data_IF_401658939360
#
_entry.id   IF_401658939360
#
_cell.length_a   1.000
_cell.length_b   1.000
_cell.length_c   1.000
_cell.angle_alpha   90.00
_cell.angle_beta   90.00
_cell.angle_gamma   90.00
#
_symmetry.space_group_name_H-M   'P 1'
#
loop_
_entity.id
_entity.type
_entity.pdbx_description
1 polymer ?
#
# COMPACT_ATOMS: atom_id res chain seq x y z
N UNK A 1 61.99 -5.47 4.03
CA UNK A 1 62.01 -5.68 5.11
C UNK A 1 60.26 -7.07 5.58
N UNK A 2 60.29 -7.93 4.96
CA UNK A 2 60.69 -9.40 5.30
C UNK A 2 60.05 -9.43 6.87
N UNK A 3 59.44 -10.52 7.02
CA UNK A 3 59.73 -11.64 7.96
C UNK A 3 57.69 -12.11 8.40
N UNK A 4 57.60 -13.03 7.89
CA UNK A 4 56.93 -14.37 8.39
C UNK A 4 55.85 -14.60 9.56
N UNK A 5 55.13 -15.30 9.72
CA UNK A 5 54.87 -16.56 9.46
C UNK A 5 54.62 -17.57 10.92
N UNK A 6 53.30 -17.26 11.05
CA UNK A 6 53.67 -18.83 11.85
C UNK A 6 51.99 -19.73 12.16
N UNK A 7 52.20 -21.16 11.52
CA UNK A 7 50.86 -22.04 11.58
C UNK A 7 52.05 -22.96 12.58
N UNK A 8 51.11 -23.52 13.00
CA UNK A 8 51.21 -25.12 13.20
C UNK A 8 50.28 -26.12 12.93
N UNK A 9 50.64 -27.53 12.33
CA UNK A 9 49.81 -28.30 12.10
C UNK A 9 50.56 -29.48 13.19
N UNK A 10 48.93 -30.54 13.78
CA UNK A 10 49.25 -31.70 14.42
C UNK A 10 48.44 -32.46 13.51
N UNK A 11 48.03 -32.96 13.10
CA UNK A 11 48.42 -34.76 12.31
C UNK A 11 48.10 -35.95 13.09
N UNK A 12 47.32 -36.10 12.64
CA UNK A 12 47.12 -37.80 12.09
C UNK A 12 46.81 -38.66 13.55
N UNK A 13 46.13 -39.89 13.18
CA UNK A 13 46.07 -40.81 14.08
C UNK A 13 45.17 -41.65 14.18
N UNK A 14 45.14 -42.53 12.83
CA UNK A 14 44.66 -43.80 12.14
C UNK A 14 44.67 -45.33 13.36
N UNK A 15 43.79 -46.34 13.53
CA UNK A 15 43.83 -47.12 13.77
C UNK A 15 42.43 -48.10 13.88
N UNK A 16 42.21 -49.20 13.06
CA UNK A 16 41.93 -50.10 12.47
C UNK A 16 41.48 -51.26 13.30
N UNK A 17 40.49 -51.64 14.11
CA UNK A 17 40.08 -53.53 13.95
C UNK A 17 38.85 -53.45 14.76
N UNK A 18 38.13 -54.74 14.83
CA UNK A 18 38.04 -55.62 13.99
C UNK A 18 36.71 -56.10 13.76
N UNK A 19 36.26 -56.74 12.85
CA UNK A 19 35.55 -57.87 12.80
C UNK A 19 34.92 -59.15 13.98
N UNK A 20 34.09 -59.13 14.03
CA UNK A 20 33.82 -60.49 14.15
C UNK A 20 32.67 -61.12 14.71
N UNK A 21 31.52 -61.82 13.55
CA UNK A 21 30.28 -62.52 13.19
C UNK A 21 29.92 -62.95 14.65
N UNK A 22 28.79 -63.15 15.31
CA UNK A 22 28.11 -64.39 15.38
C UNK A 22 26.53 -64.57 14.99
N UNK A 23 26.76 -65.69 14.32
CA UNK A 23 25.22 -66.27 13.82
C UNK A 23 24.92 -67.13 14.97
N UNK A 24 23.48 -66.51 15.35
CA UNK A 24 22.82 -68.13 15.79
C UNK A 24 21.22 -67.67 16.54
N UNK A 25 20.59 -68.39 15.62
CA UNK A 25 19.28 -69.17 15.43
C UNK A 25 18.29 -68.77 17.20
N UNK A 26 17.23 -67.99 16.83
CA UNK A 26 16.19 -69.19 17.51
C UNK A 26 15.38 -68.02 16.99
N UNK A 27 14.20 -69.21 15.98
CA UNK A 27 12.60 -69.62 16.11
C UNK A 27 11.44 -68.74 16.63
N UNK A 28 10.42 -68.02 15.60
CA UNK A 28 9.34 -68.15 15.81
C UNK A 28 8.21 -67.76 17.22
N UNK A 29 8.14 -66.74 17.40
CA UNK A 29 6.65 -66.10 17.67
C UNK A 29 5.65 -65.33 17.05
N UNK A 30 5.04 -65.59 16.02
CA UNK A 30 4.23 -64.78 15.09
C UNK A 30 2.97 -64.49 16.26
N UNK A 31 3.27 -63.66 16.93
CA UNK A 31 2.05 -62.22 17.82
C UNK A 31 1.91 -61.59 16.95
N UNK A 32 0.62 -61.64 15.89
CA UNK A 32 -0.03 -60.37 15.40
C UNK A 32 -0.48 -59.38 16.38
N UNK A 33 0.46 -57.86 16.51
CA UNK A 33 -0.17 -57.14 16.86
C UNK A 33 -0.99 -56.44 15.82
N UNK A 34 -1.48 -56.48 15.09
CA UNK A 34 -2.16 -55.03 14.19
C UNK A 34 -2.21 -54.21 15.18
N UNK A 35 -1.41 -53.04 14.51
CA UNK A 35 -1.81 -51.40 15.06
C UNK A 35 -3.02 -50.89 14.45
N UNK A 36 -3.78 -50.94 15.08
CA UNK A 36 -5.39 -50.07 15.14
C UNK A 36 -4.32 -48.30 14.67
N UNK A 37 -4.53 -48.48 13.47
CA UNK A 37 -3.96 -47.40 12.96
C UNK A 37 -5.59 -46.69 12.49
N UNK A 38 -6.15 -46.10 13.35
CA UNK A 38 -6.85 -45.10 13.01
C UNK A 38 -6.79 -44.30 11.99
N UNK A 39 -7.22 -45.13 10.50
CA UNK A 39 -7.39 -44.30 9.63
C UNK A 39 -8.44 -42.69 9.95
N UNK A 40 -8.00 -42.00 10.59
CA UNK A 40 -8.72 -41.00 10.55
C UNK A 40 -8.72 -40.23 9.04
N UNK A 41 -9.73 -40.61 8.26
CA UNK A 41 -10.03 -40.00 6.88
C UNK A 41 -9.93 -38.77 7.00
N UNK A 42 -9.24 -38.14 6.16
CA UNK A 42 -9.19 -37.11 5.34
C UNK A 42 -9.99 -37.48 4.22
N UNK A 43 -11.81 -37.64 4.57
CA UNK A 43 -12.31 -37.79 3.42
C UNK A 43 -13.09 -36.46 3.09
N UNK A 44 -12.09 -36.55 2.24
CA UNK A 44 -13.01 -35.40 1.32
C UNK A 44 -13.48 -34.29 1.65
N UNK A 45 -12.78 -32.87 1.82
CA UNK A 45 -13.28 -31.56 1.08
C UNK A 45 -13.52 -31.76 0.33
N UNK A 46 -14.56 -32.35 -0.14
CA UNK A 46 -15.01 -31.92 -1.91
C UNK A 46 -15.29 -30.33 -1.80
N UNK A 47 -14.61 -29.73 -2.08
CA UNK A 47 -15.18 -28.13 -2.68
C UNK A 47 -16.12 -27.93 -3.84
N UNK A 48 -17.21 -28.48 -3.65
CA UNK A 48 -18.58 -29.14 -4.62
C UNK A 48 -18.41 -27.49 -5.26
N UNK A 49 -18.62 -27.19 -6.52
CA UNK A 49 -18.56 -26.01 -7.41
C UNK A 49 -19.23 -24.83 -5.82
N UNK A 50 -18.53 -23.98 -5.77
CA UNK A 50 -19.47 -23.10 -4.63
C UNK A 50 -20.01 -21.87 -5.98
N UNK A 51 -21.62 -22.51 -5.56
CA UNK A 51 -22.56 -21.67 -6.41
C UNK A 51 -22.29 -19.98 -6.34
N UNK A 52 -22.49 -19.14 -7.58
CA UNK A 52 -22.27 -18.06 -7.22
C UNK A 52 -22.84 -16.88 -6.52
N UNK A 53 -24.36 -18.28 -6.04
CA UNK A 53 -25.30 -17.59 -5.05
C UNK A 53 -24.36 -17.20 -3.47
N UNK A 54 -23.33 -18.47 -3.61
CA UNK A 54 -22.82 -18.05 -2.26
C UNK A 54 -21.86 -16.91 -1.88
N UNK A 55 -21.49 -16.33 -2.83
CA UNK A 55 -20.43 -15.13 -2.86
C UNK A 55 -20.94 -14.02 -2.22
N UNK A 56 -20.28 -13.34 -1.08
CA UNK A 56 -20.97 -11.91 -0.96
C UNK A 56 -20.40 -11.20 -1.89
N UNK A 57 -21.60 -9.81 -1.70
CA UNK A 57 -21.05 -8.74 -2.46
C UNK A 57 -19.98 -7.74 -1.25
N UNK A 58 -18.74 -7.65 -2.02
CA UNK A 58 -17.64 -7.09 -1.47
C UNK A 58 -17.40 -5.45 -2.04
N UNK A 59 -16.98 -4.80 -1.74
CA UNK A 59 -16.45 -3.76 -1.61
C UNK A 59 -14.94 -3.80 -2.78
N UNK A 60 -14.61 -3.08 -3.91
CA UNK A 60 -13.48 -3.37 -4.25
C UNK A 60 -12.41 -2.65 -4.03
N UNK A 61 -12.88 -1.52 -3.04
CA UNK A 61 -11.46 -0.75 -2.15
C UNK A 61 -11.39 -0.96 -0.98
N UNK A 62 -12.28 -1.51 0.00
CA UNK A 62 -12.44 -2.28 1.00
C UNK A 62 -12.77 -3.06 1.08
N UNK A 63 -11.93 -4.68 1.02
CA UNK A 63 -12.43 -5.82 1.03
C UNK A 63 -13.05 -6.53 2.68
N UNK A 64 -12.92 -5.74 3.24
CA UNK A 64 -13.69 -6.12 4.62
C UNK A 64 -14.93 -5.45 4.76
N UNK A 65 -15.23 -4.50 3.54
CA UNK A 65 -16.45 -4.53 3.79
C UNK A 65 -17.47 -5.33 2.61
N UNK A 66 -18.37 -6.27 3.24
CA UNK A 66 -18.96 -7.38 2.82
C UNK A 66 -20.36 -6.98 2.76
N UNK A 67 -21.50 -7.97 1.94
CA UNK A 67 -22.65 -8.00 2.29
C UNK A 67 -23.51 -9.04 1.69
N UNK A 68 -24.62 -9.53 1.77
CA UNK A 68 -25.13 -10.60 1.46
C UNK A 68 -26.11 -9.86 -0.01
N UNK A 69 -26.52 -8.72 -0.24
CA UNK A 69 -26.98 -8.57 -1.19
C UNK A 69 -26.36 -6.92 -1.72
N UNK A 70 -26.28 -6.59 -3.14
CA UNK A 70 -26.04 -5.81 -4.13
C UNK A 70 -26.56 -4.32 -2.87
N UNK A 71 -25.26 -3.26 -3.21
CA UNK A 71 -25.75 -2.00 -2.10
C UNK A 71 -24.45 -1.27 -2.83
N UNK A 72 -24.26 -0.12 -1.74
CA UNK A 72 -22.75 0.52 -1.47
C UNK A 72 -22.38 0.60 -0.53
N UNK A 73 -21.01 0.22 -0.84
CA UNK A 73 -20.14 0.27 0.42
C UNK A 73 -20.27 1.72 1.43
N UNK A 74 -20.48 1.61 2.89
CA UNK A 74 -20.74 2.75 3.72
C UNK A 74 -19.55 3.46 3.98
N UNK A 75 -17.92 3.02 3.74
CA UNK A 75 -17.29 3.48 3.56
C UNK A 75 -16.69 4.12 2.99
N UNK A 76 -16.79 4.30 1.62
CA UNK A 76 -16.04 4.89 0.29
C UNK A 76 -17.26 4.93 -0.79
N UNK A 77 -18.83 4.74 -0.70
CA UNK A 77 -19.55 4.82 -1.34
C UNK A 77 -19.58 4.03 -2.82
N UNK A 78 -18.68 3.60 -3.24
CA UNK A 78 -18.76 2.05 -4.47
C UNK A 78 -19.74 1.63 -4.58
N UNK A 79 -19.86 1.09 -5.57
CA UNK A 79 -21.09 0.06 -5.83
C UNK A 79 -20.37 -1.63 -4.98
N UNK A 80 -20.95 -2.83 -4.36
CA UNK A 80 -20.20 -3.30 -4.11
C UNK A 80 -20.74 -4.90 -5.41
N UNK A 81 -19.39 -5.37 -5.46
CA UNK A 81 -19.00 -6.14 -6.68
C UNK A 81 -19.68 -7.67 -6.07
N UNK A 82 -20.14 -8.58 -6.95
CA UNK A 82 -20.01 -10.18 -6.61
C UNK A 82 -18.41 -11.19 -6.75
N UNK A 83 -18.16 -11.50 -5.01
CA UNK A 83 -17.34 -11.94 -5.00
C UNK A 83 -15.75 -10.88 -5.05
N UNK A 84 -14.56 -11.24 -5.20
CA UNK A 84 -13.89 -10.38 -5.56
C UNK A 84 -13.31 -10.39 -6.94
N UNK A 85 -13.17 -9.31 -7.49
CA UNK A 85 -12.93 -9.56 -8.96
C UNK A 85 -11.55 -9.75 -9.35
N UNK A 86 -10.96 -9.96 -10.22
CA UNK A 86 -9.78 -10.49 -10.71
C UNK A 86 -9.23 -9.12 -11.03
N UNK A 87 -8.17 -9.03 -10.25
CA UNK A 87 -7.20 -7.55 -10.73
C UNK A 87 -7.08 -7.32 -12.15
N UNK A 88 -7.07 -6.27 -12.97
CA UNK A 88 -6.42 -6.09 -14.13
C UNK A 88 -5.65 -4.30 -14.04
N UNK A 89 -4.26 -4.87 -14.45
CA UNK A 89 -3.71 -3.75 -14.72
C UNK A 89 -3.75 -2.26 -15.54
N UNK A 90 -4.26 -1.83 -15.15
CA UNK A 90 -4.63 -0.70 -16.26
C UNK A 90 -3.22 0.24 -16.23
N UNK A 91 -2.67 0.56 -17.98
CA UNK A 91 -1.82 1.72 -18.03
C UNK A 91 -2.11 3.49 -18.15
N UNK A 92 -1.53 4.19 -17.81
CA UNK A 92 -1.62 5.50 -17.84
C UNK A 92 -0.47 6.49 -18.40
N UNK A 93 -0.56 6.62 -19.35
CA UNK A 93 0.18 7.78 -20.00
C UNK A 93 0.07 9.38 -19.94
N UNK A 94 0.90 9.60 -19.24
CA UNK A 94 1.15 10.97 -18.81
C UNK A 94 1.94 11.81 -20.49
N UNK A 95 1.14 12.93 -20.49
CA UNK A 95 2.00 13.82 -21.19
C UNK A 95 1.51 15.39 -21.04
N UNK A 96 2.65 16.30 -21.10
CA UNK A 96 2.61 17.58 -20.51
C UNK A 96 3.07 18.65 -21.68
N UNK A 97 1.78 19.55 -21.47
CA UNK A 97 1.92 20.82 -22.27
C UNK A 97 2.17 22.26 -21.60
N UNK A 98 3.36 22.46 -21.69
CA UNK A 98 4.81 22.54 -22.50
C UNK A 98 4.99 20.93 -22.69
N UNK A 99 5.96 20.43 -22.92
CA UNK A 99 6.41 19.08 -22.60
C UNK A 99 7.79 19.35 -21.74
N UNK A 100 8.06 20.43 -21.79
CA UNK A 100 9.45 20.72 -20.46
C UNK A 100 8.73 21.21 -19.67
N UNK A 101 8.60 20.93 -18.45
CA UNK A 101 7.48 21.55 -16.69
C UNK A 101 8.84 22.18 -16.51
N UNK A 102 8.75 23.58 -16.23
CA UNK A 102 9.42 24.47 -15.72
C UNK A 102 9.05 24.80 -14.60
N UNK A 103 9.82 25.20 -13.62
CA UNK A 103 9.30 25.57 -12.28
C UNK A 103 8.92 26.70 -12.29
N UNK A 104 7.72 27.26 -11.25
CA UNK A 104 7.19 28.43 -11.54
C UNK A 104 6.03 28.96 -12.67
N UNK A 105 6.14 27.93 -13.61
CA UNK A 105 5.06 28.19 -15.16
C UNK A 105 4.43 27.17 -14.88
N UNK A 106 3.06 27.24 -15.45
CA UNK A 106 2.19 26.53 -15.76
C UNK A 106 1.86 25.60 -16.88
N UNK A 107 2.02 24.31 -16.18
CA UNK A 107 1.64 23.53 -17.24
C UNK A 107 0.81 22.12 -17.41
N UNK A 108 -0.45 21.85 -18.14
CA UNK A 108 -1.04 20.78 -18.56
C UNK A 108 -0.35 19.87 -18.42
N UNK A 109 -0.88 18.88 -17.12
CA UNK A 109 -0.61 17.54 -17.03
C UNK A 109 -2.11 16.38 -17.37
N UNK A 110 -2.08 15.89 -18.82
CA UNK A 110 -2.91 14.57 -19.31
C UNK A 110 -2.59 13.63 -19.31
N UNK A 111 -4.01 12.62 -18.51
CA UNK A 111 -3.86 11.45 -18.30
C UNK A 111 -4.33 10.61 -18.96
N UNK A 112 -3.86 9.86 -20.11
CA UNK A 112 -5.13 8.49 -20.56
C UNK A 112 -4.60 7.06 -20.40
N UNK A 113 -5.57 6.69 -19.65
CA UNK A 113 -5.88 5.44 -19.38
C UNK A 113 -6.16 4.50 -20.49
N UNK A 114 -5.01 3.28 -20.31
CA UNK A 114 -5.54 2.25 -21.57
C UNK A 114 -5.86 1.02 -20.87
N UNK A 115 -6.74 0.69 -21.60
CA UNK A 115 -7.16 -0.70 -21.61
C UNK A 115 -6.30 -1.85 -21.66
N UNK A 116 -5.79 -3.08 -20.90
CA UNK A 116 -5.12 -3.96 -21.10
C UNK A 116 -5.52 -4.63 -22.02
N UNK A 117 -6.34 -5.03 -22.43
CA UNK A 117 -6.83 -6.28 -23.64
C UNK A 117 -6.87 -5.63 -24.67
N UNK A 118 -7.27 -4.55 -24.87
CA UNK A 118 -7.83 -3.88 -26.36
C UNK A 118 -6.53 -2.81 -26.81
N UNK A 119 -5.87 -2.39 -25.91
CA UNK A 119 -5.09 -0.94 -26.26
C UNK A 119 -5.74 -0.21 -26.53
N UNK A 120 -6.91 -0.19 -26.07
CA UNK A 120 -8.24 1.18 -26.43
C UNK A 120 -7.87 2.08 -24.80
N UNK A 121 -8.24 3.35 -25.24
CA UNK A 121 -8.57 4.15 -24.45
C UNK A 121 -9.83 3.89 -23.44
N UNK A 122 -9.70 4.10 -22.82
CA UNK A 122 -10.69 3.79 -21.24
C UNK A 122 -11.25 5.19 -21.00
N UNK A 123 -12.63 5.02 -21.42
CA UNK A 123 -13.62 6.92 -21.43
C UNK A 123 -14.94 6.38 -19.91
N UNK A 124 -14.68 5.33 -19.20
CA UNK A 124 -16.29 5.46 -18.27
C UNK A 124 -15.29 4.73 -16.96
N UNK A 125 -15.96 5.92 -15.99
CA UNK A 125 -15.11 5.74 -14.36
C UNK A 125 -16.35 5.40 -13.80
N UNK A 126 -15.94 4.88 -12.52
CA UNK A 126 -16.84 5.13 -11.43
C UNK A 126 -16.42 6.17 -10.57
N UNK A 127 -17.53 6.64 -10.07
CA UNK A 127 -16.93 7.70 -9.05
C UNK A 127 -16.75 7.42 -7.59
N UNK A 128 -15.66 7.73 -7.15
CA UNK A 128 -14.97 7.31 -5.98
C UNK A 128 -14.66 8.38 -5.02
N UNK A 129 -14.38 8.56 -4.05
CA UNK A 129 -14.80 10.00 -2.86
C UNK A 129 -15.10 11.00 -3.45
N UNK A 130 -16.11 10.93 -4.12
CA UNK A 130 -17.13 12.09 -4.95
C UNK A 130 -16.08 12.22 -6.29
N UNK A 131 -15.18 12.19 -6.93
CA UNK A 131 -14.37 12.02 -7.79
C UNK A 131 -14.04 10.87 -8.92
N UNK A 132 -13.41 10.90 -10.36
CA UNK A 132 -13.80 10.16 -10.98
C UNK A 132 -12.08 9.67 -11.01
N UNK A 133 -10.86 10.74 -10.79
CA UNK A 133 -10.09 10.50 -10.78
C UNK A 133 -9.28 11.34 -9.43
N UNK A 134 -8.44 10.59 -8.40
CA UNK A 134 -7.01 11.18 -7.85
C UNK A 134 -6.29 11.54 -8.11
N UNK A 135 -5.64 12.09 -8.06
CA UNK A 135 -3.64 12.82 -8.78
C UNK A 135 -3.30 13.44 -7.08
N UNK A 136 -2.54 12.22 -7.02
CA UNK A 136 -1.62 12.75 -5.65
C UNK A 136 -0.43 13.29 -6.66
N UNK A 137 0.65 13.39 -5.86
CA UNK A 137 1.87 13.81 -6.43
C UNK A 137 2.90 14.42 -4.88
N UNK A 138 3.88 14.14 -4.96
CA UNK A 138 4.97 14.09 -3.82
C UNK A 138 6.35 14.24 -4.67
N UNK A 139 7.15 15.42 -3.96
CA UNK A 139 8.38 15.45 -4.23
C UNK A 139 8.99 14.59 -4.17
N UNK A 140 10.61 14.29 -4.54
CA UNK A 140 11.92 12.89 -4.14
C UNK A 140 11.91 12.85 -2.73
N UNK A 141 12.25 14.55 -2.18
CA UNK A 141 12.50 14.58 -0.71
C UNK A 141 11.20 14.51 0.42
N UNK A 142 10.27 13.97 -0.38
CA UNK A 142 8.71 13.97 0.66
C UNK A 142 8.49 14.98 1.39
N UNK A 143 8.60 16.74 0.76
CA UNK A 143 8.32 17.98 1.40
C UNK A 143 7.68 18.40 0.92
N UNK A 144 7.11 18.12 -0.25
CA UNK A 144 5.71 18.64 -1.19
C UNK A 144 5.16 17.49 -1.17
N UNK A 145 3.56 17.94 -0.85
CA UNK A 145 2.54 16.81 -1.24
C UNK A 145 0.98 17.76 -1.78
N UNK A 146 0.79 17.13 -3.00
CA UNK A 146 -0.35 17.44 -3.44
C UNK A 146 -1.77 16.19 -3.42
N UNK A 147 -2.78 16.70 -3.76
CA UNK A 147 -4.32 16.23 -4.15
C UNK A 147 -4.96 17.06 -5.12
N UNK A 148 -4.99 16.55 -6.14
CA UNK A 148 -5.73 17.19 -7.02
C UNK A 148 -6.64 15.85 -7.83
N UNK A 149 -7.42 16.81 -8.50
CA UNK A 149 -8.76 16.23 -8.89
C UNK A 149 -8.89 16.38 -10.51
N UNK A 150 -8.20 15.86 -11.69
CA UNK A 150 -8.18 16.01 -13.08
C UNK A 150 -9.70 15.80 -13.65
N UNK A 151 -10.01 16.22 -14.59
CA UNK A 151 -11.39 16.43 -15.22
C UNK A 151 -10.97 15.74 -16.61
N UNK A 152 -12.56 14.72 -16.91
CA UNK A 152 -12.30 14.24 -17.81
C UNK A 152 -13.28 14.66 -18.94
N UNK A 153 -12.11 14.72 -19.81
CA UNK A 153 -12.70 15.58 -21.38
C UNK A 153 -13.45 14.60 -21.89
N UNK A 154 -14.39 14.88 -23.07
CA UNK A 154 -15.21 14.79 -24.12
C UNK A 154 -14.52 13.42 -25.44
N UNK A 155 -13.12 13.65 -24.72
CA UNK A 155 -12.37 12.74 -25.51
C UNK A 155 -11.59 11.48 -24.85
N UNK A 156 -12.00 11.40 -23.67
CA UNK A 156 -11.70 10.48 -22.32
C UNK A 156 -10.06 10.48 -21.52
N UNK A 157 -10.05 11.48 -21.70
CA UNK A 157 -8.88 12.20 -21.46
C UNK A 157 -8.69 12.82 -20.26
N UNK A 158 -8.14 12.62 -19.24
CA UNK A 158 -8.06 13.43 -17.88
C UNK A 158 -7.06 14.55 -18.00
N UNK A 159 -7.32 15.66 -17.60
CA UNK A 159 -6.37 17.03 -18.07
C UNK A 159 -6.79 17.68 -16.16
N UNK A 160 -5.71 18.38 -16.18
CA UNK A 160 -5.40 19.44 -14.64
C UNK A 160 -4.36 20.48 -15.34
N UNK A 161 -4.39 21.59 -14.84
CA UNK A 161 -3.21 22.51 -15.01
C UNK A 161 -2.62 23.03 -13.57
N UNK A 162 -1.56 22.66 -13.34
CA UNK A 162 -1.08 22.96 -12.31
C UNK A 162 0.42 23.61 -12.40
N UNK A 163 1.09 24.17 -11.24
CA UNK A 163 2.57 24.54 -11.15
C UNK A 163 3.68 23.90 -10.02
N UNK A 164 4.56 23.97 -10.49
CA UNK A 164 5.51 22.92 -9.60
C UNK A 164 6.38 23.77 -9.20
N UNK A 165 6.51 24.42 -7.91
CA UNK A 165 7.11 25.20 -7.26
C UNK A 165 8.52 24.91 -7.04
N UNK A 166 8.73 23.70 -7.08
CA UNK A 166 10.60 23.51 -6.76
C UNK A 166 10.80 22.48 -7.99
N UNK A 167 11.95 22.81 -8.14
CA UNK A 167 13.40 21.81 -9.12
C UNK A 167 13.00 20.15 -8.62
N UNK A 168 13.23 19.15 -9.32
CA UNK A 168 13.17 18.30 -8.86
C UNK A 168 12.39 17.00 -9.39
N UNK A 169 12.50 15.56 -9.64
CA UNK A 169 11.83 14.65 -8.94
C UNK A 169 10.46 14.63 -8.74
N UNK A 170 9.50 14.13 -9.47
CA UNK A 170 8.01 14.31 -8.64
C UNK A 170 7.48 12.76 -9.19
N UNK A 171 7.21 12.05 -7.82
CA UNK A 171 6.37 10.90 -8.24
C UNK A 171 4.54 10.94 -8.26
N UNK A 172 4.25 10.90 -9.05
CA UNK A 172 2.69 11.27 -9.26
C UNK A 172 2.18 9.76 -9.17
N UNK A 173 0.80 9.76 -8.64
CA UNK A 173 -0.29 8.64 -8.58
C UNK A 173 -1.54 9.14 -9.13
N UNK A 174 -1.97 8.26 -9.91
CA UNK A 174 -3.54 8.19 -10.59
C UNK A 174 -4.11 7.22 -9.87
N UNK A 175 -5.31 7.55 -9.30
CA UNK A 175 -6.13 6.57 -7.74
C UNK A 175 -7.39 6.81 -8.63
N UNK A 176 -7.86 6.16 -9.69
CA UNK A 176 -9.46 5.78 -9.98
C UNK A 176 -9.81 4.62 -10.35
N UNK A 177 -11.12 4.52 -10.75
CA UNK A 177 -11.47 3.14 -10.83
C UNK A 177 -12.64 2.98 -12.16
N UNK A 178 -11.80 2.32 -13.21
CA UNK A 178 -12.13 1.67 -14.78
C UNK A 178 -13.53 1.20 -14.23
N UNK A 179 -14.46 1.34 -15.27
CA UNK A 179 -16.13 0.96 -14.81
C UNK A 179 -15.68 -0.65 -15.35
N UNK A 180 -16.59 -2.17 -15.07
CA UNK A 180 -16.00 -3.08 -15.02
C UNK A 180 -14.49 -3.41 -14.71
N UNK A 181 -13.44 -2.66 -14.40
CA UNK A 181 -12.03 -3.07 -14.09
C UNK A 181 -12.00 -3.40 -12.25
N UNK A 182 -11.12 -3.07 -11.74
CA UNK A 182 -10.73 -2.46 -10.36
C UNK A 182 -9.93 -1.57 -9.81
N UNK A 183 -10.38 -1.46 -8.69
CA UNK A 183 -9.54 0.11 -8.07
C UNK A 183 -7.55 -0.23 -9.02
N UNK A 184 -7.73 1.59 -9.29
CA UNK A 184 -6.18 1.22 -9.69
C UNK A 184 -5.10 2.46 -9.15
N UNK A 185 -4.40 1.78 -8.74
CA UNK A 185 -3.39 3.13 -8.16
C UNK A 185 -1.99 2.91 -8.83
N UNK A 186 -1.63 3.93 -10.30
CA UNK A 186 -0.67 3.87 -10.89
C UNK A 186 0.52 4.86 -10.77
N UNK A 187 1.36 4.60 -10.56
CA UNK A 187 2.58 5.42 -10.33
C UNK A 187 3.40 6.08 -11.48
N UNK A 188 3.42 7.29 -11.13
CA UNK A 188 4.04 7.90 -12.82
C UNK A 188 5.18 8.73 -12.11
N UNK A 189 6.28 8.69 -12.92
CA UNK A 189 7.22 9.70 -12.51
C UNK A 189 7.68 11.12 -13.31
N UNK A 190 7.51 12.37 -13.03
CA UNK A 190 7.88 13.71 -13.81
C UNK A 190 8.85 14.24 -13.26
N UNK A 191 9.67 14.80 -13.96
CA UNK A 191 10.92 15.64 -13.61
C UNK A 191 11.00 17.12 -14.33
N UNK A 192 11.30 18.25 -13.92
CA UNK A 192 11.27 19.57 -14.01
C UNK A 192 12.35 19.52 -14.50
N UNK A 193 12.63 20.45 -15.79
CA UNK A 193 13.19 20.66 -16.86
C UNK A 193 14.36 22.04 -15.94
N UNK A 194 15.78 21.01 -16.46
CA UNK A 194 16.87 21.91 -15.74
C UNK A 194 17.45 20.98 -14.36
N UNK A 195 16.65 20.19 -13.77
CA UNK A 195 16.56 19.19 -12.82
C UNK A 195 18.14 18.25 -13.07
N UNK A 196 19.16 18.54 -12.53
CA UNK A 196 20.50 17.23 -13.06
C UNK A 196 21.00 16.63 -12.06
N UNK A 197 20.37 16.66 -10.48
CA UNK A 197 21.16 15.56 -9.54
C UNK A 197 21.12 14.48 -9.89
N UNK A 198 22.15 13.57 -9.71
CA UNK A 198 22.24 12.25 -9.60
C UNK A 198 20.95 11.53 -8.92
N UNK A 199 20.40 10.48 -9.70
CA UNK A 199 19.21 9.87 -9.06
C UNK A 199 20.02 9.03 -7.26
N UNK A 200 20.53 9.04 -6.70
CA UNK A 200 21.43 8.25 -5.96
C UNK A 200 21.68 9.44 -4.55
N UNK A 201 21.18 10.31 -4.94
CA UNK A 201 21.38 12.06 -4.10
C UNK A 201 19.67 12.07 -3.48
N UNK A 202 19.01 11.60 -4.37
CA UNK A 202 17.34 12.07 -3.92
C UNK A 202 16.81 11.20 -3.02
N UNK A 203 17.40 10.07 -2.29
CA UNK A 203 16.36 9.54 -1.32
C UNK A 203 16.35 10.03 0.08
N UNK A 204 14.97 10.33 0.15
CA UNK A 204 14.66 11.49 1.26
C UNK A 204 15.47 11.10 2.54
N UNK A 205 16.16 12.28 3.39
CA UNK A 205 16.54 11.34 4.55
C UNK A 205 15.47 11.91 5.93
N UNK A 206 14.53 10.82 6.11
CA UNK A 206 13.17 10.67 6.45
C UNK A 206 13.96 9.94 8.24
N UNK A 207 13.33 10.92 9.15
CA UNK A 207 13.14 10.69 10.73
C UNK A 207 12.05 10.55 11.55
N UNK A 208 11.70 9.26 12.27
CA UNK A 208 10.22 9.37 12.50
C UNK A 208 9.93 10.59 13.37
N UNK A 209 8.77 10.86 12.96
CA UNK A 209 7.84 12.23 13.50
C UNK A 209 6.49 12.24 13.63
N UNK A 210 5.66 11.90 14.97
CA UNK A 210 4.60 11.52 15.58
C UNK A 210 4.29 12.91 16.28
N UNK A 211 5.18 13.51 16.47
CA UNK A 211 4.81 14.90 17.16
C UNK A 211 3.63 16.02 16.85
N UNK A 212 3.06 16.29 17.40
CA UNK A 212 1.41 17.12 16.95
C UNK A 212 1.61 17.82 16.10
N UNK A 213 1.13 17.89 14.99
CA UNK A 213 1.00 19.24 14.24
C UNK A 213 -0.20 20.23 14.04
N UNK A 214 -0.02 21.40 13.27
CA UNK A 214 -0.89 22.20 13.75
C UNK A 214 -1.39 22.23 11.81
N UNK A 215 -2.29 22.45 11.51
CA UNK A 215 -2.98 22.90 10.29
C UNK A 215 -3.32 24.43 10.27
N UNK A 216 -4.29 24.52 9.18
CA UNK A 216 -5.04 25.80 9.23
C UNK A 216 -5.65 26.62 10.49
N UNK A 217 -6.48 25.50 11.07
CA UNK A 217 -7.52 25.61 11.86
C UNK A 217 -7.78 24.29 12.94
N UNK A 218 -6.69 23.45 12.82
CA UNK A 218 -6.69 22.42 13.51
C UNK A 218 -5.49 22.22 14.25
N UNK A 219 -5.20 21.07 15.14
CA UNK A 219 -4.11 20.38 15.26
C UNK A 219 -4.48 18.48 15.39
N UNK A 220 -3.56 18.13 15.06
CA UNK A 220 -3.65 17.17 14.76
C UNK A 220 -2.49 15.97 15.54
N UNK A 221 -2.48 15.16 16.61
CA UNK A 221 -1.46 13.98 16.61
C UNK A 221 -1.70 12.58 16.18
N UNK A 222 -0.75 12.14 15.94
CA UNK A 222 -0.53 10.69 15.33
C UNK A 222 0.08 9.75 16.71
N UNK A 223 -0.69 8.56 16.93
CA UNK A 223 -0.49 7.54 17.69
C UNK A 223 -0.72 6.39 16.92
N UNK A 224 0.28 5.04 17.03
CA UNK A 224 0.20 3.76 16.18
C UNK A 224 0.08 2.85 17.35
N UNK A 225 -0.66 2.32 16.60
CA UNK A 225 -0.51 0.59 17.28
C UNK A 225 -0.58 -0.32 16.50
N UNK A 226 0.61 -0.98 16.96
CA UNK A 226 1.64 -1.58 18.17
C UNK A 226 2.52 0.14 17.59
N UNK A 227 2.72 0.40 18.99
CA UNK A 227 3.76 1.07 19.06
C UNK A 227 5.03 1.46 18.06
N UNK A 228 5.47 0.56 17.57
CA UNK A 228 6.41 0.16 16.59
C UNK A 228 5.80 -1.04 16.03
N UNK A 229 5.42 -0.46 15.17
CA UNK A 229 4.66 -1.36 13.38
C UNK A 229 5.85 -2.06 12.68
N UNK A 230 5.13 -2.93 12.38
CA UNK A 230 5.95 -4.19 11.95
C UNK A 230 5.25 -4.53 10.25
N UNK A 231 6.22 -4.67 9.34
CA UNK A 231 6.20 -4.46 8.03
C UNK A 231 5.27 -6.13 7.82
N UNK A 232 3.97 -5.85 7.11
CA UNK A 232 3.13 -6.92 7.05
C UNK A 232 1.88 -7.15 8.04
N UNK A 233 1.66 -6.32 8.84
CA UNK A 233 0.69 -7.03 9.90
C UNK A 233 0.46 -5.52 10.16
N UNK A 234 -1.19 -5.95 10.87
CA UNK A 234 -2.06 -4.78 10.82
C UNK A 234 -1.46 -3.14 12.19
N UNK A 235 -1.53 -2.42 11.42
CA UNK A 235 -1.25 -0.99 12.31
C UNK A 235 -1.89 -0.21 12.06
N UNK A 236 -2.76 0.29 13.61
CA UNK A 236 -3.87 0.86 13.31
C UNK A 236 -3.43 2.03 13.75
N UNK A 237 -3.27 3.53 12.71
CA UNK A 237 -3.35 4.73 13.07
C UNK A 237 -4.39 5.39 13.67
N UNK A 238 -3.87 6.01 14.49
CA UNK A 238 -4.91 7.20 15.41
C UNK A 238 -4.70 8.19 15.65
N UNK A 239 -5.52 9.10 14.72
CA UNK A 239 -5.25 10.43 14.45
C UNK A 239 -6.33 11.26 15.20
N UNK A 240 -5.67 11.34 16.45
CA UNK A 240 -6.34 12.80 17.43
C UNK A 240 -6.32 14.39 17.30
N UNK A 241 -7.58 14.54 17.17
CA UNK A 241 -8.04 16.07 16.73
C UNK A 241 -8.34 16.79 18.32
N UNK A 242 -7.58 18.13 18.36
CA UNK A 242 -7.35 18.74 19.75
C UNK A 242 -9.36 19.11 19.64
N UNK A 243 -10.47 19.49 18.36
CA UNK A 243 -11.34 19.70 18.95
C UNK A 243 -12.01 18.83 17.24
N UNK A 244 -13.53 18.45 17.63
CA UNK A 244 -14.17 17.96 16.51
C UNK A 244 -15.25 18.83 15.77
N UNK A 245 -16.06 20.33 17.18
CA UNK A 245 -16.23 21.06 16.49
C UNK A 245 -16.45 21.47 15.25
N UNK A 246 -16.87 21.55 14.33
CA UNK A 246 -16.93 22.36 12.97
C UNK A 246 -16.10 21.50 11.86
N UNK A 247 -16.02 19.75 12.51
CA UNK A 247 -15.36 19.29 11.31
C UNK A 247 -16.53 18.76 10.29
N UNK A 248 -15.68 18.43 8.88
CA UNK A 248 -16.97 18.35 8.17
C UNK A 248 -15.78 16.92 7.30
N UNK A 249 -16.73 16.25 6.51
CA UNK A 249 -16.28 15.34 5.21
C UNK A 249 -15.80 16.04 3.93
N UNK A 250 -14.56 15.60 4.12
CA UNK A 250 -13.64 16.29 2.45
C UNK A 250 -13.99 14.93 1.59
N UNK A 251 -14.23 15.36 0.66
CA UNK A 251 -14.78 14.00 -0.13
C UNK A 251 -14.91 12.54 -0.24
N UNK A 252 -16.07 12.91 0.75
CA UNK A 252 -17.10 12.02 1.05
C UNK A 252 -16.76 11.45 2.29
N UNK A 253 -15.07 11.64 2.57
CA UNK A 253 -14.56 10.87 3.99
C UNK A 253 -14.52 11.92 5.02
N UNK A 254 -13.94 11.60 6.90
CA UNK A 254 -13.79 12.18 7.24
C UNK A 254 -12.48 12.82 7.70
N UNK A 255 -11.56 11.85 6.50
CA UNK A 255 -9.95 12.25 6.52
C UNK A 255 -9.85 11.43 5.51
N UNK A 256 -8.51 11.81 4.50
CA UNK A 256 -7.89 11.63 3.75
C UNK A 256 -6.61 10.77 3.76
N UNK A 257 -5.95 9.67 3.74
CA UNK A 257 -4.42 9.77 3.91
C UNK A 257 -4.03 9.28 3.01
N UNK A 258 -2.39 9.41 2.54
CA UNK A 258 -1.27 8.85 1.55
C UNK A 258 0.02 8.87 2.54
N UNK A 259 0.63 7.24 2.75
CA UNK A 259 1.80 7.48 2.87
C UNK A 259 2.49 6.55 1.95
N UNK A 260 4.07 7.35 1.68
CA UNK A 260 4.77 7.07 0.69
C UNK A 260 6.54 6.63 1.50
N UNK A 261 7.06 5.72 1.00
CA UNK A 261 8.29 4.97 2.03
C UNK A 261 9.41 5.57 1.24
N UNK A 262 10.14 5.77 2.27
CA UNK A 262 11.50 6.90 1.41
C UNK A 262 12.04 5.89 0.07
N UNK A 263 11.56 4.71 -0.28
CA UNK A 263 11.76 4.31 -1.59
C UNK A 263 10.80 5.16 -2.88
N UNK A 264 10.12 6.15 -2.46
CA UNK A 264 9.38 6.67 -3.63
C UNK A 264 8.20 5.68 -4.49
N UNK A 265 8.26 4.43 -3.72
CA UNK A 265 7.69 3.09 -4.63
C UNK A 265 6.72 2.81 -3.91
N UNK A 266 6.64 2.55 -2.69
CA UNK A 266 5.58 1.96 -1.71
C UNK A 266 4.59 3.00 -1.68
N UNK A 267 3.34 2.66 -1.50
CA UNK A 267 2.32 3.70 -1.40
C UNK A 267 1.12 3.43 -0.69
N UNK A 268 0.66 4.05 0.01
CA UNK A 268 -0.54 3.83 0.26
C UNK A 268 -1.51 4.50 0.60
N UNK A 269 -2.82 4.88 -0.34
CA UNK A 269 -4.44 5.70 -0.23
C UNK A 269 -5.00 4.69 0.83
N UNK A 270 -5.27 5.77 1.44
CA UNK A 270 -6.42 5.37 2.85
C UNK A 270 -7.34 6.07 3.29
N UNK A 271 -8.27 5.17 3.99
CA UNK A 271 -9.80 6.05 4.55
C UNK A 271 -9.69 5.41 6.15
N UNK A 272 -10.35 6.40 6.75
CA UNK A 272 -10.89 5.70 8.11
C UNK A 272 -11.75 4.51 7.88
N UNK A 273 -11.17 3.79 8.92
CA UNK A 273 -11.94 2.53 9.16
C UNK A 273 -12.78 2.89 10.37
N UNK A 274 -12.70 3.61 11.43
CA UNK A 274 -13.42 4.14 12.05
C UNK A 274 -13.33 5.64 12.28
N UNK A 275 -14.26 6.75 11.79
CA UNK A 275 -15.12 7.77 11.96
C UNK A 275 -16.23 7.99 11.88
N UNK A 276 -16.51 8.70 13.14
CA UNK A 276 -18.01 8.93 13.43
C UNK A 276 -18.04 10.79 13.76
N UNK A 277 -16.89 11.63 12.93
CA UNK A 277 -17.15 12.69 12.98
C UNK A 277 -16.43 13.57 14.73
N UNK A 278 -16.00 12.45 15.29
CA UNK A 278 -16.08 12.49 16.35
C UNK A 278 -14.37 12.92 16.69
N UNK A 279 -13.48 13.31 17.77
CA UNK A 279 -12.32 13.91 17.77
C UNK A 279 -10.97 13.03 17.38
N UNK A 280 -11.33 11.24 17.17
CA UNK A 280 -10.45 10.53 16.90
C UNK A 280 -10.91 9.73 15.45
N UNK A 281 -9.89 9.42 14.82
CA UNK A 281 -9.94 9.23 13.27
C UNK A 281 -9.01 7.88 13.21
N UNK A 282 -9.46 6.75 13.13
CA UNK A 282 -8.65 5.29 13.06
C UNK A 282 -8.57 5.44 12.04
N UNK A 283 -7.71 4.93 11.38
CA UNK A 283 -7.09 4.11 10.01
C UNK A 283 -6.63 2.58 10.28
N UNK A 284 -6.78 1.79 9.54
CA UNK A 284 -6.07 0.68 9.47
C UNK A 284 -5.64 0.35 8.42
N UNK A 285 -4.15 0.12 8.40
CA UNK A 285 -2.93 0.18 7.57
C UNK A 285 -1.87 -1.09 7.96
N UNK A 286 -1.91 -1.58 6.59
CA UNK A 286 -0.82 -2.63 6.64
C UNK A 286 0.41 -2.27 6.10
N UNK A 287 1.25 -2.11 6.48
CA UNK A 287 2.65 -1.77 5.84
C UNK A 287 3.30 -2.52 5.09
N UNK A 288 3.46 -2.38 3.58
CA UNK A 288 3.88 -3.96 3.36
C UNK A 288 6.06 -4.19 3.32
N UNK A 289 6.61 -3.38 4.01
CA UNK A 289 7.76 -3.73 3.59
C UNK A 289 8.77 -2.38 5.05
N UNK A 290 9.37 -2.95 5.56
CA UNK A 290 10.17 -2.26 6.85
C UNK A 290 10.89 -0.73 5.84
N UNK A 291 11.24 0.22 6.86
CA UNK A 291 11.10 1.28 6.28
C UNK A 291 10.81 2.49 6.78
N UNK A 292 10.74 3.84 6.39
CA UNK A 292 10.26 4.91 6.87
C UNK A 292 9.44 6.00 5.73
N UNK A 293 8.05 5.95 6.64
CA UNK A 293 7.30 5.79 5.67
C UNK A 293 6.97 7.60 6.02
N UNK A 294 6.36 8.55 4.90
CA UNK A 294 5.72 9.75 5.06
C UNK A 294 4.40 9.38 5.14
N UNK A 295 3.53 10.22 6.40
CA UNK A 295 2.36 9.93 6.16
C UNK A 295 1.52 10.96 6.41
N UNK A 296 1.02 11.28 5.05
CA UNK A 296 0.04 12.69 5.15
C UNK A 296 -1.64 12.30 5.56
N UNK A 297 -2.33 13.24 6.36
CA UNK A 297 -3.58 13.04 6.55
C UNK A 297 -4.37 14.48 6.23
N UNK A 298 -5.50 14.08 5.43
CA UNK A 298 -6.02 15.75 5.13
C UNK A 298 -7.50 15.66 6.16
N UNK A 299 -7.51 16.42 6.35
CA UNK A 299 -8.86 17.02 7.45
C UNK A 299 -9.44 18.39 7.10
N UNK A 300 -10.49 18.03 6.73
CA UNK A 300 -11.52 19.51 6.75
C UNK A 300 -12.52 19.68 7.94
N UNK A 301 -12.10 21.19 8.24
CA UNK A 301 -12.87 22.19 9.24
C UNK A 301 -13.20 23.06 8.97
N UNK A 302 -14.44 23.53 9.10
CA UNK A 302 -14.89 25.16 8.68
C UNK A 302 -15.19 25.31 7.79
N UNK A 303 -14.91 24.53 6.43
CA UNK A 303 -14.56 24.57 4.99
C UNK A 303 -12.84 24.50 4.90
N UNK A 304 -11.84 24.48 5.78
CA UNK A 304 -10.58 24.53 5.21
C UNK A 304 -10.45 23.62 5.38
N UNK A 305 -9.56 22.71 4.56
CA UNK A 305 -8.80 21.34 4.48
C UNK A 305 -7.35 21.56 5.07
N UNK A 306 -6.69 20.80 6.04
CA UNK A 306 -5.78 20.87 6.55
C UNK A 306 -4.71 19.86 6.15
N UNK A 307 -3.60 19.59 5.62
CA UNK A 307 -2.65 18.60 5.23
C UNK A 307 -1.55 18.36 6.16
N UNK A 308 -1.43 17.44 6.98
CA UNK A 308 -0.57 17.11 7.93
C UNK A 308 0.57 16.21 7.82
N UNK A 309 1.83 16.35 7.84
CA UNK A 309 2.77 15.35 7.55
C UNK A 309 3.23 14.59 8.83
N UNK A 310 3.18 13.30 8.98
CA UNK A 310 4.07 12.81 10.09
C UNK A 310 5.02 11.71 9.30
N UNK A 311 5.58 10.78 10.48
CA UNK A 311 6.93 9.80 9.55
C UNK A 311 6.53 8.94 10.75
N UNK A 312 6.43 7.33 9.89
CA UNK A 312 6.16 6.40 10.98
C UNK A 312 7.57 5.42 10.91
N UNK A 313 8.14 5.49 11.38
CA UNK A 313 9.11 4.12 11.26
C UNK A 313 8.48 2.69 11.28
N UNK A 314 8.93 1.52 10.68
CA UNK A 314 8.26 0.84 10.21
C UNK A 314 9.45 -0.57 10.41
N UNK A 315 9.59 -1.68 11.47
CA UNK A 315 10.34 -2.60 11.40
C UNK A 315 9.94 -3.75 10.55
N UNK A 316 10.90 -4.31 10.28
CA UNK A 316 10.96 -5.60 9.97
C UNK A 316 10.85 -6.88 10.94
N UNK A 317 9.76 -8.06 10.56
CA UNK A 317 9.66 -8.85 11.70
C UNK A 317 10.88 -9.69 11.96
N UNK A 318 10.93 -9.99 13.60
CA UNK A 318 12.11 -10.52 13.62
C UNK A 318 12.56 -11.85 12.83
N UNK A 319 13.74 -11.89 12.62
CA UNK A 319 14.21 -13.25 12.05
C UNK A 319 13.80 -14.33 13.35
N UNK A 320 13.31 -15.23 12.39
CA UNK A 320 13.42 -16.89 13.45
C UNK A 320 14.76 -17.61 13.83
#
# INVERSE_FOLDING_TARGET
MSLRSFFPRIARGCRRAGQRAMRLLCSAALLALTPLLGQTGLEGLELGPASLDALPFVCPMDPDVRSETAGVCSRCGMQLVLGLPVPVEYQVQLTTTPAAVRVGEPVQLSFEVIQPDSGSRQSEFEIVHEKLFHLFWVSHDLEVFRHEHPVLGDDGIFRIETVFDRPGVYRLMGDFYPSGGTPQMVPMTLTTAGFEEPLETLAPSLAADQEPKRGRNIKVSLRTEPAKPLAGLLTLLFFELNTARGLQKYLGAWAHMLAVKDDLVTLIHGHPSIADGGKLIQMNVIFPEPGVYRVWVQVQRKGKVSTLPFTVDVSGLPSL
#
